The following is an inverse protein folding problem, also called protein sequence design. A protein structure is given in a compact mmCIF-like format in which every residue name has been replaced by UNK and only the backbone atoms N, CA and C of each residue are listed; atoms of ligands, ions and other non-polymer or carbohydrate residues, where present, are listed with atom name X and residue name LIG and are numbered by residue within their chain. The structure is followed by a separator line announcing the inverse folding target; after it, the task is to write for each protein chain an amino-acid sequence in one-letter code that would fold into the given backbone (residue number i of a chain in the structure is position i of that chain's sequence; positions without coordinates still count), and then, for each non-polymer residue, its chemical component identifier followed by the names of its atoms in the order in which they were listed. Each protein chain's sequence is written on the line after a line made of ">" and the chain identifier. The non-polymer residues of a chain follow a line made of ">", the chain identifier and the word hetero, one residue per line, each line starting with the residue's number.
data_IF_195589202865
#
_entry.id   IF_195589202865
#
_cell.length_a   1.000
_cell.length_b   1.000
_cell.length_c   1.000
_cell.angle_alpha   90.00
_cell.angle_beta   90.00
_cell.angle_gamma   90.00
#
_symmetry.space_group_name_H-M   'P 1'
#
loop_
_entity.id
_entity.type
_entity.pdbx_description
1 polymer ?
#
# COMPACT_ATOMS: atom_id res chain seq x y z
N UNK A 1 52.63 13.77 -29.48
CA UNK A 1 53.18 13.59 -28.28
C UNK A 1 54.15 14.53 -27.19
N UNK A 2 53.14 14.74 -26.40
CA UNK A 2 53.75 16.05 -25.37
C UNK A 2 54.37 15.22 -24.63
N UNK A 3 55.90 16.40 -24.76
CA UNK A 3 57.41 15.33 -24.25
C UNK A 3 56.87 16.00 -22.25
N UNK A 4 56.84 15.55 -21.27
CA UNK A 4 56.09 15.48 -20.35
C UNK A 4 57.62 16.16 -19.65
N UNK A 5 57.55 17.69 -19.78
CA UNK A 5 58.79 18.31 -19.54
C UNK A 5 59.06 17.34 -18.02
N UNK A 6 60.32 16.86 -17.63
CA UNK A 6 60.91 16.31 -16.24
C UNK A 6 61.05 17.77 -15.38
N UNK A 7 60.27 18.10 -14.35
CA UNK A 7 60.90 19.33 -13.77
C UNK A 7 62.19 18.93 -13.55
N UNK A 8 63.17 19.23 -13.49
CA UNK A 8 64.77 18.51 -13.00
C UNK A 8 64.46 20.15 -11.55
N UNK A 9 65.40 19.61 -10.89
CA UNK A 9 65.38 20.46 -9.49
C UNK A 9 66.38 21.97 -9.98
N UNK A 10 65.95 22.95 -9.87
CA UNK A 10 66.58 24.52 -10.15
C UNK A 10 68.16 24.00 -9.54
N UNK A 11 69.37 24.36 -10.23
CA UNK A 11 70.42 24.67 -9.72
C UNK A 11 70.70 25.76 -8.49
N UNK A 12 71.99 26.00 -8.49
CA UNK A 12 72.76 27.26 -7.95
C UNK A 12 72.48 28.14 -9.32
N UNK A 13 72.99 29.18 -9.50
CA UNK A 13 72.69 29.93 -10.40
C UNK A 13 74.09 30.23 -10.87
N UNK A 14 75.18 29.50 -9.80
CA UNK A 14 76.73 29.34 -9.95
C UNK A 14 77.40 28.33 -10.32
N UNK A 15 76.64 27.33 -11.25
CA UNK A 15 77.26 26.69 -11.81
C UNK A 15 77.69 26.48 -13.23
N UNK A 16 79.00 26.29 -13.60
CA UNK A 16 79.62 26.34 -14.72
C UNK A 16 79.39 25.96 -15.79
N UNK A 17 77.98 24.88 -16.00
CA UNK A 17 77.21 24.83 -16.95
C UNK A 17 75.59 24.68 -17.10
N UNK A 18 75.17 24.71 -17.93
CA UNK A 18 73.39 24.39 -17.80
C UNK A 18 73.19 23.45 -18.10
N UNK A 19 72.14 22.89 -17.05
CA UNK A 19 71.68 21.45 -16.85
C UNK A 19 71.09 20.48 -18.30
N UNK A 20 70.19 21.54 -19.13
CA UNK A 20 69.87 21.45 -20.23
C UNK A 20 70.55 20.54 -21.77
N UNK A 21 71.64 21.04 -20.89
CA UNK A 21 73.04 20.00 -22.04
C UNK A 21 72.90 18.58 -21.60
N UNK A 22 72.55 18.14 -20.87
CA UNK A 22 72.67 16.48 -20.22
C UNK A 22 70.91 16.21 -20.87
N UNK A 23 70.42 16.72 -21.45
CA UNK A 23 68.70 16.17 -22.55
C UNK A 23 69.01 16.48 -23.60
N UNK A 24 69.97 16.63 -24.11
CA UNK A 24 70.54 16.86 -25.53
C UNK A 24 70.90 15.62 -25.64
N UNK A 25 70.17 15.45 -27.40
CA UNK A 25 69.87 13.21 -28.10
C UNK A 25 71.44 13.49 -28.51
N UNK A 26 72.07 14.89 -28.85
CA UNK A 26 73.70 14.50 -29.65
C UNK A 26 74.83 14.97 -28.29
N UNK A 27 74.36 14.77 -26.71
CA UNK A 27 74.93 14.97 -25.80
C UNK A 27 77.27 14.16 -26.16
N UNK A 28 78.07 15.13 -26.14
CA UNK A 28 79.02 14.07 -26.07
C UNK A 28 80.05 15.36 -24.96
N UNK A 29 80.92 14.11 -24.29
CA UNK A 29 81.35 14.08 -22.77
C UNK A 29 82.67 15.14 -22.97
N UNK A 30 82.86 15.19 -24.21
CA UNK A 30 84.23 15.36 -24.64
C UNK A 30 84.87 16.95 -24.78
N UNK A 31 83.26 16.70 -25.98
CA UNK A 31 82.48 18.70 -26.44
C UNK A 31 82.65 19.18 -25.32
N UNK A 32 81.58 18.74 -23.95
CA UNK A 32 80.96 18.95 -22.83
C UNK A 32 82.21 19.38 -22.03
N UNK A 33 83.29 18.82 -21.65
CA UNK A 33 84.11 19.14 -20.47
C UNK A 33 85.05 20.33 -21.18
N UNK A 34 85.62 19.96 -23.06
CA UNK A 34 86.59 20.71 -23.91
C UNK A 34 86.15 22.94 -23.59
N UNK A 35 84.41 22.30 -23.33
CA UNK A 35 83.41 23.93 -23.32
C UNK A 35 84.00 24.38 -22.22
N UNK A 36 83.27 23.41 -20.77
CA UNK A 36 83.68 24.14 -19.78
C UNK A 36 85.29 24.21 -18.97
N UNK A 37 85.97 23.56 -19.63
CA UNK A 37 87.36 24.19 -19.47
C UNK A 37 88.00 25.39 -20.17
N UNK A 38 87.18 25.87 -20.63
CA UNK A 38 87.50 27.44 -21.24
C UNK A 38 87.06 28.51 -20.08
N UNK A 39 86.12 28.14 -19.77
CA UNK A 39 85.72 29.12 -18.14
C UNK A 39 86.03 28.48 -16.86
N UNK A 40 86.69 27.40 -16.70
CA UNK A 40 86.80 26.88 -15.22
C UNK A 40 88.00 26.21 -14.83
N UNK A 41 88.70 25.74 -13.73
CA UNK A 41 89.22 25.00 -13.50
C UNK A 41 88.49 23.34 -13.56
N UNK A 42 89.44 21.81 -13.67
CA UNK A 42 88.96 20.60 -13.95
C UNK A 42 88.37 20.49 -12.63
N UNK A 43 88.98 21.25 -11.94
CA UNK A 43 88.50 20.84 -10.37
C UNK A 43 87.06 21.56 -9.75
N UNK A 44 87.00 22.57 -10.35
CA UNK A 44 85.84 23.28 -10.06
C UNK A 44 84.38 22.79 -10.63
N UNK A 45 84.60 22.21 -12.06
CA UNK A 45 84.13 21.62 -12.85
C UNK A 45 83.30 20.18 -12.02
N UNK A 46 84.71 19.26 -11.17
CA UNK A 46 84.01 17.92 -10.47
C UNK A 46 83.43 18.81 -9.85
N UNK A 47 83.46 19.82 -8.68
CA UNK A 47 82.65 20.03 -7.66
C UNK A 47 81.63 20.60 -8.01
N UNK A 48 81.07 21.40 -8.96
CA UNK A 48 80.08 21.49 -9.52
C UNK A 48 79.21 20.54 -9.99
N UNK A 49 79.70 19.25 -10.90
CA UNK A 49 78.99 18.15 -11.20
C UNK A 49 78.54 17.55 -9.91
N UNK A 50 79.30 17.06 -8.95
CA UNK A 50 79.16 16.18 -7.64
C UNK A 50 78.21 17.01 -6.83
N UNK A 51 78.21 18.27 -6.84
CA UNK A 51 77.05 19.28 -6.16
C UNK A 51 75.76 18.99 -6.76
N UNK A 52 76.03 19.08 -8.04
CA UNK A 52 74.02 19.08 -9.00
C UNK A 52 73.86 17.52 -8.60
N UNK A 53 74.81 16.36 -9.13
CA UNK A 53 74.54 14.94 -9.23
C UNK A 53 73.85 14.86 -7.51
N UNK A 54 74.52 15.30 -6.37
CA UNK A 54 73.67 15.67 -4.57
C UNK A 54 71.99 16.06 -5.06
N UNK A 55 71.95 17.71 -5.69
CA UNK A 55 70.57 18.20 -5.86
C UNK A 55 69.86 17.06 -6.59
N UNK A 56 70.13 16.17 -7.58
CA UNK A 56 69.24 15.32 -8.36
C UNK A 56 68.98 14.72 -7.89
N UNK A 57 69.79 13.93 -7.05
CA UNK A 57 69.68 12.63 -6.07
C UNK A 57 68.43 12.88 -4.91
N UNK A 58 68.91 14.33 -4.43
CA UNK A 58 67.73 14.59 -3.11
C UNK A 58 66.21 14.57 -4.09
N UNK A 59 66.15 15.60 -4.95
CA UNK A 59 65.18 15.81 -6.01
C UNK A 59 64.12 14.62 -6.17
N UNK A 60 64.87 13.51 -6.94
CA UNK A 60 64.56 12.60 -7.09
C UNK A 60 63.67 11.52 -5.97
N UNK A 61 64.32 11.67 -4.80
CA UNK A 61 63.57 11.23 -3.34
C UNK A 61 62.43 12.10 -2.90
N UNK A 62 62.35 13.64 -3.08
CA UNK A 62 61.37 14.02 -2.98
C UNK A 62 60.57 14.19 -4.00
N UNK A 63 60.29 13.47 -5.28
CA UNK A 63 59.09 13.09 -6.00
C UNK A 63 58.79 11.95 -5.54
N UNK A 64 59.81 10.90 -5.23
CA UNK A 64 59.08 9.56 -5.14
C UNK A 64 58.49 9.74 -3.74
N UNK A 65 58.53 10.70 -2.65
CA UNK A 65 57.89 11.17 -1.67
C UNK A 65 56.76 11.52 -1.88
N UNK A 66 56.65 12.47 -2.49
CA UNK A 66 55.48 13.19 -2.62
C UNK A 66 54.29 11.63 -3.46
N UNK A 67 54.66 11.44 -4.53
CA UNK A 67 53.78 10.32 -5.28
C UNK A 67 53.41 9.66 -3.99
N UNK A 68 54.42 8.97 -2.96
CA UNK A 68 53.68 8.27 -2.03
C UNK A 68 52.74 8.70 -1.33
N UNK A 69 52.73 9.72 -1.12
CA UNK A 69 52.25 10.83 0.29
C UNK A 69 50.88 10.40 -0.26
N UNK A 70 50.54 11.02 -1.91
CA UNK A 70 49.88 11.23 -2.65
C UNK A 70 49.31 9.87 -2.81
N UNK A 71 49.30 8.77 -3.08
CA UNK A 71 48.92 7.67 -3.13
C UNK A 71 48.90 7.15 -1.61
N UNK A 72 49.28 7.23 -0.61
CA UNK A 72 48.91 6.94 0.95
C UNK A 72 47.64 8.12 1.04
N UNK A 73 47.59 9.28 0.60
CA UNK A 73 46.10 10.34 0.46
C UNK A 73 45.00 9.93 0.09
N UNK A 74 45.25 9.32 -1.33
CA UNK A 74 44.17 9.01 -1.97
C UNK A 74 43.84 7.26 -1.65
N UNK A 75 44.35 6.36 -0.95
CA UNK A 75 44.12 5.24 -0.42
C UNK A 75 43.16 5.59 0.77
N UNK A 76 43.88 6.38 1.53
CA UNK A 76 43.06 6.97 3.11
C UNK A 76 42.06 7.67 2.81
N UNK A 77 41.59 8.43 1.80
CA UNK A 77 40.01 9.02 1.53
C UNK A 77 39.20 7.39 0.70
N UNK A 78 39.53 6.91 0.20
CA UNK A 78 38.96 6.11 -0.64
C UNK A 78 38.19 4.93 0.05
N UNK A 79 38.93 4.47 1.55
CA UNK A 79 38.80 3.52 2.45
C UNK A 79 37.68 4.42 3.51
N UNK A 80 38.04 5.66 3.73
CA UNK A 80 37.37 6.43 4.38
C UNK A 80 35.97 6.76 3.56
N UNK A 81 35.90 7.22 2.22
CA UNK A 81 34.83 6.59 1.36
C UNK A 81 33.67 5.41 1.28
N UNK A 82 34.90 4.54 1.72
CA UNK A 82 34.36 2.64 1.60
C UNK A 82 32.99 2.56 2.76
N UNK A 83 34.04 3.51 4.45
CA UNK A 83 32.86 3.69 5.56
C UNK A 83 32.15 4.08 5.78
N UNK A 84 31.77 5.49 4.99
CA UNK A 84 30.42 6.28 5.31
C UNK A 84 29.85 5.46 4.24
N UNK A 85 30.35 5.10 2.61
CA UNK A 85 29.50 4.04 2.10
C UNK A 85 28.51 3.12 2.64
N UNK A 86 29.26 2.30 3.80
CA UNK A 86 28.60 1.03 4.74
C UNK A 86 28.17 1.54 5.35
N UNK A 87 27.84 3.00 6.15
CA UNK A 87 27.33 3.33 7.40
C UNK A 87 25.87 4.04 6.64
N UNK A 88 26.05 4.03 5.05
CA UNK A 88 24.45 4.71 4.71
C UNK A 88 23.90 3.12 4.07
N UNK A 89 24.19 2.22 3.85
CA UNK A 89 23.93 0.87 3.07
C UNK A 89 22.55 -0.19 4.14
N UNK A 90 23.17 -0.09 5.47
CA UNK A 90 22.55 -0.55 6.23
C UNK A 90 21.32 0.30 6.94
N UNK A 91 20.88 1.37 6.77
CA UNK A 91 19.97 2.12 7.12
C UNK A 91 18.90 2.12 5.59
N UNK A 92 19.66 2.54 4.80
CA UNK A 92 19.23 2.50 3.73
C UNK A 92 18.45 0.78 3.13
N UNK A 93 18.83 -0.18 3.95
CA UNK A 93 18.08 -1.58 3.90
C UNK A 93 17.34 -1.29 4.74
N UNK A 94 17.06 -0.72 5.92
CA UNK A 94 16.09 -1.64 6.84
C UNK A 94 14.90 -0.31 6.91
N UNK A 95 15.01 1.10 5.99
CA UNK A 95 14.11 2.07 5.33
C UNK A 95 13.37 1.00 4.65
N UNK A 96 13.86 0.41 3.28
CA UNK A 96 13.03 -0.60 2.66
C UNK A 96 12.42 -1.53 3.07
N UNK A 97 12.77 -2.17 4.07
CA UNK A 97 12.04 -3.53 4.90
C UNK A 97 10.96 -2.48 5.80
N UNK A 98 10.66 -1.87 6.05
CA UNK A 98 10.11 -0.90 7.03
C UNK A 98 8.95 -0.26 6.09
N UNK A 99 8.83 0.58 5.01
CA UNK A 99 8.23 0.39 3.36
C UNK A 99 7.68 -0.83 2.94
N UNK A 100 8.20 -1.93 3.07
CA UNK A 100 7.05 -2.71 2.91
C UNK A 100 6.72 -3.40 4.03
N UNK A 101 7.32 -3.36 5.31
CA UNK A 101 5.84 -3.76 6.21
C UNK A 101 4.64 -2.60 6.66
N UNK A 102 4.99 -1.19 6.32
CA UNK A 102 4.24 -0.58 5.99
C UNK A 102 3.20 -0.80 5.09
N UNK A 103 3.19 -1.39 3.87
CA UNK A 103 2.83 -1.24 2.72
C UNK A 103 1.68 -3.24 3.43
N UNK A 104 2.78 -3.97 3.28
CA UNK A 104 1.70 -4.60 4.20
C UNK A 104 0.51 -4.21 5.55
N UNK A 105 1.08 -3.85 6.38
CA UNK A 105 0.53 -2.91 7.24
C UNK A 105 -1.40 -2.63 6.59
N UNK A 106 -0.96 -1.25 5.87
CA UNK A 106 -1.77 -0.76 5.05
C UNK A 106 -2.71 -1.48 4.53
N UNK A 107 -2.73 -2.65 3.91
CA UNK A 107 -3.22 -3.99 3.20
C UNK A 107 -3.87 -4.13 4.17
N UNK A 108 -3.64 -4.85 5.42
CA UNK A 108 -4.22 -5.22 6.42
C UNK A 108 -5.47 -4.53 6.68
N UNK A 109 -5.12 -3.01 7.24
CA UNK A 109 -6.05 -2.35 7.95
C UNK A 109 -6.99 -2.13 6.36
N UNK A 110 -6.49 -2.09 5.51
CA UNK A 110 -8.25 -2.12 4.48
C UNK A 110 -8.90 -3.64 4.08
N UNK A 111 -8.33 -3.98 4.57
CA UNK A 111 -8.70 -5.52 4.31
C UNK A 111 -9.82 -5.64 5.78
N UNK A 112 -9.40 -5.27 6.67
CA UNK A 112 -9.94 -5.24 8.30
C UNK A 112 -11.44 -3.96 7.72
N UNK A 113 -11.38 -3.15 7.73
CA UNK A 113 -12.30 -2.22 7.40
C UNK A 113 -13.14 -2.84 6.23
N UNK A 114 -12.66 -3.01 5.59
CA UNK A 114 -13.93 -3.35 4.40
C UNK A 114 -15.02 -5.30 5.05
N UNK A 115 -13.65 -5.90 6.20
CA UNK A 115 -14.74 -6.85 6.97
C UNK A 115 -15.76 -6.01 7.89
N UNK A 116 -15.36 -5.36 8.55
CA UNK A 116 -16.07 -4.01 9.28
C UNK A 116 -17.24 -3.98 8.80
N UNK A 117 -17.10 -3.13 7.39
CA UNK A 117 -17.93 -2.73 6.60
C UNK A 117 -19.63 -3.66 6.75
N UNK A 118 -18.32 -4.95 5.51
CA UNK A 118 -19.47 -6.08 5.68
C UNK A 118 -20.02 -6.58 6.84
N UNK A 119 -19.74 -6.86 8.21
CA UNK A 119 -19.97 -7.27 9.58
C UNK A 119 -21.54 -6.34 9.95
N UNK A 120 -21.33 -4.65 9.71
CA UNK A 120 -22.07 -3.92 9.88
C UNK A 120 -23.43 -4.13 9.04
N UNK A 121 -23.02 -4.62 8.09
CA UNK A 121 -24.61 -4.79 6.92
C UNK A 121 -25.03 -6.03 7.55
N UNK A 122 -24.40 -6.99 7.82
CA UNK A 122 -24.90 -8.61 7.87
C UNK A 122 -25.60 -8.19 9.45
N UNK A 123 -25.43 -7.58 9.98
CA UNK A 123 -25.69 -7.23 11.66
C UNK A 123 -27.29 -6.28 11.23
N UNK A 124 -27.22 -5.64 10.61
CA UNK A 124 -28.06 -4.65 10.60
C UNK A 124 -29.33 -5.44 9.82
N UNK A 125 -29.09 -5.89 8.76
CA UNK A 125 -30.21 -7.37 7.93
C UNK A 125 -30.47 -8.27 9.02
N UNK A 126 -29.60 -8.68 9.80
CA UNK A 126 -30.08 -9.41 10.76
C UNK A 126 -31.32 -9.36 11.81
N UNK A 127 -30.62 -8.14 12.28
CA UNK A 127 -31.81 -7.76 13.43
C UNK A 127 -32.98 -7.34 12.49
N UNK A 128 -33.14 -6.80 11.43
CA UNK A 128 -34.00 -5.93 10.73
C UNK A 128 -35.05 -7.51 10.65
N UNK A 129 -34.38 -9.02 9.80
CA UNK A 129 -35.21 -10.17 9.79
C UNK A 129 -35.75 -10.35 10.85
N UNK A 130 -34.62 -10.48 12.00
CA UNK A 130 -35.20 -10.68 13.13
C UNK A 130 -36.49 -10.30 14.11
N UNK A 131 -36.49 -8.60 14.31
CA UNK A 131 -37.54 -7.71 14.64
C UNK A 131 -39.18 -8.70 13.57
N UNK A 132 -38.99 -8.39 12.13
CA UNK A 132 -39.83 -8.97 11.19
C UNK A 132 -40.42 -9.85 11.74
N UNK A 133 -39.61 -10.89 11.40
CA UNK A 133 -40.01 -12.65 12.81
C UNK A 133 -40.85 -12.39 13.55
N UNK A 134 -40.29 -11.45 14.62
CA UNK A 134 -41.60 -11.60 15.92
C UNK A 134 -42.38 -10.91 16.01
N UNK A 135 -42.20 -9.55 14.94
CA UNK A 135 -43.50 -9.16 14.44
C UNK A 135 -44.66 -9.64 13.38
N UNK A 136 -44.26 -10.54 12.73
CA UNK A 136 -45.09 -11.36 11.80
C UNK A 136 -45.92 -12.81 13.26
N UNK A 137 -44.85 -12.88 14.13
CA UNK A 137 -45.23 -14.25 14.92
C UNK A 137 -46.26 -13.62 15.62
N UNK A 138 -45.75 -12.41 16.56
CA UNK A 138 -47.14 -11.64 17.14
C UNK A 138 -48.43 -11.34 16.83
N UNK A 139 -47.75 -10.67 15.77
CA UNK A 139 -49.55 -10.10 15.07
C UNK A 139 -50.28 -11.40 14.64
N UNK A 140 -49.93 -12.73 14.04
CA UNK A 140 -50.42 -13.78 13.52
C UNK A 140 -51.09 -13.94 14.62
N UNK A 141 -50.79 -14.52 15.88
CA UNK A 141 -51.03 -14.70 17.20
C UNK A 141 -52.13 -13.65 17.59
N UNK A 142 -52.13 -12.43 17.46
CA UNK A 142 -53.12 -11.72 17.99
C UNK A 142 -54.44 -12.04 17.22
N UNK A 143 -54.15 -11.80 15.36
CA UNK A 143 -55.48 -11.91 14.70
C UNK A 143 -55.86 -13.67 14.83
N UNK A 144 -55.24 -14.64 15.00
CA UNK A 144 -55.97 -16.33 15.96
C UNK A 144 -56.63 -15.97 16.81
N UNK A 145 -55.93 -15.17 17.56
CA UNK A 145 -56.49 -15.11 19.23
C UNK A 145 -58.18 -14.12 18.71
N UNK A 146 -58.22 -12.85 17.86
CA UNK A 146 -59.37 -12.27 17.58
C UNK A 146 -60.42 -13.55 16.85
N UNK A 147 -59.70 -13.81 16.08
CA UNK A 147 -60.35 -15.10 15.72
C UNK A 147 -61.41 -15.76 16.03
N UNK A 148 -60.66 -16.23 17.02
CA UNK A 148 -60.93 -17.39 17.94
C UNK A 148 -62.30 -17.15 19.00
N UNK A 149 -61.88 -15.41 19.33
CA UNK A 149 -62.58 -15.01 20.39
C UNK A 149 -63.42 -14.27 19.36
N UNK A 150 -64.16 -14.31 18.63
CA UNK A 150 -64.75 -13.57 17.41
C UNK A 150 -64.50 -11.85 17.70
N UNK A 151 -63.61 -11.14 18.29
CA UNK A 151 -63.05 -10.14 19.11
C UNK A 151 -63.21 -9.42 17.75
N UNK A 152 -64.08 -8.92 17.24
CA UNK A 152 -64.24 -7.79 15.70
C UNK A 152 -63.13 -7.24 15.76
N UNK A 153 -62.81 -6.08 17.11
CA UNK A 153 -61.93 -4.67 17.29
C UNK A 153 -60.63 -5.17 16.93
N UNK A 154 -60.17 -6.54 17.65
CA UNK A 154 -59.28 -7.26 17.17
C UNK A 154 -58.17 -7.61 16.25
N UNK A 155 -59.43 -8.12 15.83
CA UNK A 155 -59.03 -8.24 14.23
C UNK A 155 -59.45 -7.63 13.21
N UNK A 156 -60.16 -6.60 13.30
CA UNK A 156 -60.14 -5.02 12.60
C UNK A 156 -58.45 -4.27 12.61
N UNK A 157 -58.19 -4.26 13.99
CA UNK A 157 -56.52 -3.90 14.70
C UNK A 157 -55.48 -4.74 13.70
N UNK A 158 -55.17 -5.88 13.77
CA UNK A 158 -54.85 -6.46 13.05
C UNK A 158 -54.71 -6.51 11.88
N UNK A 159 -56.15 -7.03 11.24
CA UNK A 159 -55.60 -6.43 9.55
C UNK A 159 -55.69 -5.22 8.94
N UNK A 160 -55.78 -4.00 9.70
CA UNK A 160 -55.04 -2.65 9.42
C UNK A 160 -53.53 -2.75 9.28
N UNK A 161 -52.90 -3.29 10.36
CA UNK A 161 -51.58 -3.51 10.63
C UNK A 161 -51.19 -4.02 9.61
N UNK A 162 -51.61 -5.32 9.15
CA UNK A 162 -51.25 -6.33 8.15
C UNK A 162 -51.25 -5.28 6.31
N UNK A 163 -52.28 -4.84 6.35
CA UNK A 163 -52.04 -3.61 5.22
C UNK A 163 -51.36 -2.82 5.09
N UNK A 164 -51.04 -1.75 6.43
CA UNK A 164 -49.75 -1.07 6.79
C UNK A 164 -48.85 -1.42 6.68
N UNK A 165 -48.06 -2.77 6.74
CA UNK A 165 -47.38 -3.43 6.30
C UNK A 165 -46.79 -4.60 5.21
N UNK A 166 -47.85 -4.06 4.57
CA UNK A 166 -47.80 -4.58 3.28
C UNK A 166 -47.86 -6.54 3.16
N UNK A 167 -48.60 -6.79 4.24
CA UNK A 167 -48.91 -7.84 4.44
C UNK A 167 -49.73 -8.41 4.26
N UNK A 168 -51.12 -8.29 3.56
CA UNK A 168 -52.09 -8.86 3.63
C UNK A 168 -52.48 -10.12 2.98
N UNK A 169 -51.51 -10.72 2.22
CA UNK A 169 -51.59 -11.83 1.93
C UNK A 169 -51.48 -13.26 3.35
N UNK A 170 -50.48 -12.62 4.28
CA UNK A 170 -50.06 -13.50 5.47
C UNK A 170 -51.60 -13.63 6.49
N UNK A 171 -52.20 -12.14 6.10
CA UNK A 171 -53.37 -12.42 7.14
C UNK A 171 -54.58 -13.11 6.07
N UNK A 172 -54.42 -13.24 4.91
CA UNK A 172 -55.41 -14.06 4.16
C UNK A 172 -55.11 -15.22 4.29
N UNK A 173 -53.89 -15.84 4.48
CA UNK A 173 -53.62 -17.58 4.82
C UNK A 173 -53.72 -17.67 6.08
N UNK A 174 -53.57 -16.24 7.05
CA UNK A 174 -54.34 -16.75 8.40
C UNK A 174 -55.51 -17.39 8.52
N UNK A 175 -56.45 -16.34 8.12
CA UNK A 175 -58.30 -15.87 8.02
C UNK A 175 -58.37 -17.32 7.00
N UNK A 176 -58.27 -17.81 5.87
CA UNK A 176 -58.21 -18.92 5.26
C UNK A 176 -58.02 -20.38 6.04
N UNK A 177 -56.96 -20.51 6.63
CA UNK A 177 -56.88 -21.56 7.57
C UNK A 177 -57.56 -21.59 8.92
N UNK A 178 -58.33 -20.71 9.47
CA UNK A 178 -59.01 -20.48 10.69
C UNK A 178 -60.34 -21.01 10.06
N UNK A 179 -60.77 -19.93 9.18
CA UNK A 179 -62.23 -20.11 8.68
C UNK A 179 -62.78 -21.21 7.29
N UNK A 180 -61.77 -21.71 6.99
CA UNK A 180 -61.99 -22.47 5.18
C UNK A 180 -61.14 -23.77 5.88
N UNK A 181 -60.05 -24.42 6.18
CA UNK A 181 -59.39 -25.44 6.79
C UNK A 181 -60.44 -26.58 7.60
N UNK A 182 -61.48 -26.04 8.38
CA UNK A 182 -62.17 -26.94 9.54
C UNK A 182 -63.38 -27.46 9.02
N UNK A 183 -63.92 -26.98 7.69
CA UNK A 183 -64.90 -27.63 6.60
C UNK A 183 -64.51 -28.36 5.64
N UNK A 184 -62.86 -28.69 5.04
CA UNK A 184 -62.60 -29.11 4.55
C UNK A 184 -61.61 -30.46 5.22
N UNK A 185 -61.42 -30.69 6.44
CA UNK A 185 -60.68 -31.72 7.43
C UNK A 185 -61.31 -32.43 7.89
N UNK A 186 -63.14 -32.11 7.59
CA UNK A 186 -64.10 -33.02 8.26
C UNK A 186 -64.11 -34.13 7.90
N UNK A 187 -64.24 -35.68 8.17
CA UNK A 187 -63.99 -36.79 7.81
C UNK A 187 -65.76 -36.94 7.15
N UNK A 188 -65.88 -37.38 5.90
CA UNK A 188 -67.08 -37.78 5.20
C UNK A 188 -67.89 -38.57 6.13
N UNK A 189 -68.34 -38.72 6.71
CA UNK A 189 -69.59 -39.74 7.33
C UNK A 189 -70.38 -38.85 7.73
N UNK A 190 -71.56 -38.32 6.37
CA UNK A 190 -72.68 -37.97 6.54
C UNK A 190 -73.56 -36.91 5.08
N UNK A 191 -74.42 -37.48 4.52
CA UNK A 191 -74.48 -37.12 3.40
C UNK A 191 -74.90 -34.92 3.18
N UNK A 192 -74.57 -34.29 4.42
CA UNK A 192 -74.47 -32.81 3.86
C UNK A 192 -73.03 -32.10 3.83
N UNK A 193 -72.76 -31.90 2.49
CA UNK A 193 -71.66 -30.67 2.07
C UNK A 193 -72.02 -29.65 3.10
N UNK A 194 -71.21 -29.39 4.53
CA UNK A 194 -71.34 -28.24 4.79
C UNK A 194 -70.14 -27.10 3.71
N UNK A 195 -71.00 -26.85 3.47
CA UNK A 195 -70.91 -25.37 2.48
C UNK A 195 -69.89 -24.27 3.71
N UNK A 196 -68.51 -23.68 3.01
CA UNK A 196 -68.11 -23.35 4.35
C UNK A 196 -69.10 -21.79 4.33
N UNK A 197 -69.34 -21.26 5.31
CA UNK A 197 -69.67 -20.49 5.10
C UNK A 197 -69.23 -18.97 4.26
N UNK A 198 -69.94 -18.45 3.48
CA UNK A 198 -69.26 -17.29 2.37
C UNK A 198 -68.60 -16.23 3.48
N UNK A 199 -67.47 -15.97 2.99
CA UNK A 199 -66.61 -14.84 4.06
C UNK A 199 -68.01 -13.51 4.10
N UNK A 200 -68.74 -13.45 3.17
CA UNK A 200 -70.19 -12.59 3.93
C UNK A 200 -70.28 -12.95 4.96
N UNK A 201 -70.60 -13.94 5.71
CA UNK A 201 -71.19 -14.17 7.21
C UNK A 201 -70.83 -13.98 7.78
N UNK A 202 -69.34 -13.34 7.96
CA UNK A 202 -68.76 -12.82 9.20
C UNK A 202 -68.08 -11.25 9.60
N UNK A 203 -68.77 -10.94 10.16
CA UNK A 203 -68.48 -9.49 10.64
C UNK A 203 -68.22 -8.46 10.71
N UNK A 204 -66.83 -9.12 10.28
CA UNK A 204 -65.65 -8.12 9.95
C UNK A 204 -65.02 -8.03 8.38
N UNK A 205 -66.07 -8.58 7.59
CA UNK A 205 -66.29 -8.84 6.45
C UNK A 205 -66.35 -7.98 5.25
N UNK A 206 -66.98 -6.73 5.56
CA UNK A 206 -66.94 -5.25 4.54
C UNK A 206 -65.48 -4.56 4.62
N UNK A 207 -65.06 -4.62 6.37
CA UNK A 207 -63.47 -4.13 6.35
C UNK A 207 -62.14 -5.07 5.43
N UNK A 208 -62.45 -6.62 5.33
CA UNK A 208 -61.62 -7.68 4.75
C UNK A 208 -62.07 -7.10 2.82
N UNK A 209 -63.00 -6.76 2.44
CA UNK A 209 -62.93 -6.81 1.21
C UNK A 209 -62.86 -5.43 0.80
N UNK A 210 -62.77 -4.27 1.91
CA UNK A 210 -61.94 -3.08 1.11
C UNK A 210 -60.24 -3.15 1.32
N UNK A 211 -60.04 -4.14 2.21
CA UNK A 211 -58.75 -4.19 2.44
C UNK A 211 -58.07 -4.98 0.97
N UNK A 212 -58.24 -5.94 0.89
CA UNK A 212 -57.71 -6.92 -0.15
C UNK A 212 -58.37 -5.83 -1.86
N UNK A 213 -59.18 -5.57 -1.91
CA UNK A 213 -59.56 -4.59 -2.96
C UNK A 213 -58.59 -3.54 -2.80
N UNK A 214 -58.29 -2.82 -2.41
CA UNK A 214 -56.90 -1.74 -2.37
C UNK A 214 -56.19 -2.51 -2.91
N UNK A 215 -55.26 -3.02 -1.67
CA UNK A 215 -54.31 -4.40 -2.64
C UNK A 215 -54.33 -4.28 -4.16
N UNK A 216 -55.08 -4.78 -4.56
CA UNK A 216 -55.08 -5.10 -6.25
C UNK A 216 -55.14 -4.11 -7.04
N UNK A 217 -56.09 -3.34 -6.35
CA UNK A 217 -55.93 -1.69 -7.24
C UNK A 217 -54.17 -1.27 -7.44
N UNK A 218 -53.57 -1.41 -6.28
CA UNK A 218 -52.09 -1.33 -6.15
C UNK A 218 -51.34 -1.46 -6.87
N UNK A 219 -51.18 -2.97 -6.61
CA UNK A 219 -50.59 -3.75 -7.65
C UNK A 219 -50.87 -3.57 -9.21
N UNK A 220 -51.62 -3.15 -9.45
CA UNK A 220 -52.32 -3.32 -10.82
C UNK A 220 -51.67 -1.73 -11.71
N UNK A 221 -51.45 -0.65 -10.75
CA UNK A 221 -50.64 0.40 -10.94
C UNK A 221 -49.44 0.36 -11.05
N UNK A 222 -48.62 -0.67 -10.89
CA UNK A 222 -47.60 -0.98 -10.48
C UNK A 222 -46.99 -2.03 -11.39
N UNK A 223 -47.47 -2.28 -12.60
CA UNK A 223 -47.66 -3.32 -13.81
C UNK A 223 -47.46 -2.52 -14.85
N UNK A 224 -47.38 -1.19 -15.12
CA UNK A 224 -47.27 -0.64 -16.07
C UNK A 224 -46.39 0.58 -16.66
#
# INVERSE_FOLDING_TARGET
>A
MERSRMNLPKGPDTLCFHKDEFMKEDFDIDHFVSDCRKCVQLEELRGDLELYYKLLKIAMVKLINKDHADFVNLSTNLVGMDKALNQLSVPLGQLREILSLRSSVSEGIRAVDERMCKQEDIRKKKRIAHITAMLQQSLGGLLLEGLQTSNVDIIWHCLRTYATIDKTRDAEALVGQVLVKPYMDEPEYGLHRVRPPAISSFPFREHWFHLVQADRSHEASLSV
#
